data_IF_937982929802
#
_entry.id   IF_937982929802
#
_cell.length_a   1.000
_cell.length_b   1.000
_cell.length_c   1.000
_cell.angle_alpha   90.00
_cell.angle_beta   90.00
_cell.angle_gamma   90.00
#
_symmetry.space_group_name_H-M   'P 1'
#
loop_
_entity.id
_entity.type
_entity.pdbx_description
1 polymer ?
#
# COMPACT_ATOMS: atom_id res chain seq x y z
N UNK A 1 -62.80 0.22 -32.14
CA UNK A 1 -61.63 0.54 -31.86
C UNK A 1 -60.21 -0.05 -32.63
N UNK A 2 -60.18 -0.73 -33.74
CA UNK A 2 -59.02 -1.13 -34.09
C UNK A 2 -58.55 -0.98 -35.88
N UNK A 3 -59.39 0.23 -36.29
CA UNK A 3 -59.39 1.10 -37.59
C UNK A 3 -57.84 2.21 -37.72
N UNK A 4 -57.52 2.13 -36.38
CA UNK A 4 -55.88 2.87 -36.61
C UNK A 4 -54.83 1.95 -36.91
N UNK A 5 -54.35 0.47 -36.78
CA UNK A 5 -54.00 0.09 -37.50
C UNK A 5 -53.83 -0.45 -39.07
N UNK A 6 -55.38 0.05 -39.85
CA UNK A 6 -55.48 -0.29 -41.03
C UNK A 6 -54.05 0.43 -42.11
N UNK A 7 -54.21 1.39 -41.44
CA UNK A 7 -53.59 2.90 -42.64
C UNK A 7 -51.95 3.11 -42.10
N UNK A 8 -51.28 2.31 -41.52
CA UNK A 8 -50.15 2.15 -41.61
C UNK A 8 -49.16 1.66 -42.93
N UNK A 9 -49.34 2.60 -43.56
CA UNK A 9 -48.38 1.96 -45.05
C UNK A 9 -47.32 1.82 -44.02
N UNK A 10 -46.92 0.04 -44.20
CA UNK A 10 -45.82 -0.12 -43.88
C UNK A 10 -45.02 -0.26 -45.51
N UNK A 11 -43.97 0.26 -45.40
CA UNK A 11 -42.79 0.89 -46.42
C UNK A 11 -42.22 -0.64 -46.81
N UNK A 12 -41.58 -0.49 -47.91
CA UNK A 12 -41.12 -1.74 -48.39
C UNK A 12 -40.20 -2.63 -47.76
N UNK A 13 -40.47 -4.17 -47.78
CA UNK A 13 -39.47 -4.96 -46.83
C UNK A 13 -38.37 -4.49 -46.35
N UNK A 14 -37.95 -3.74 -46.83
CA UNK A 14 -36.27 -3.61 -46.54
C UNK A 14 -36.18 -2.18 -45.39
N UNK A 15 -37.62 -1.40 -45.43
CA UNK A 15 -37.60 -0.68 -44.72
C UNK A 15 -38.21 -1.08 -43.33
N UNK A 16 -38.72 -1.97 -43.36
CA UNK A 16 -39.11 -3.02 -42.01
C UNK A 16 -38.07 -3.57 -41.49
N UNK A 17 -37.16 -4.34 -42.31
CA UNK A 17 -35.87 -5.26 -42.27
C UNK A 17 -34.85 -4.15 -41.53
N UNK A 18 -34.79 -2.85 -41.75
CA UNK A 18 -33.80 -1.77 -41.42
C UNK A 18 -34.40 -1.21 -40.42
N UNK A 19 -35.80 -0.86 -39.96
CA UNK A 19 -36.34 -0.81 -39.04
C UNK A 19 -35.86 -1.98 -37.15
N UNK A 20 -36.18 -3.03 -37.82
CA UNK A 20 -35.55 -3.88 -36.62
C UNK A 20 -34.17 -4.39 -36.42
N UNK A 21 -33.47 -3.69 -37.70
CA UNK A 21 -32.04 -3.61 -37.55
C UNK A 21 -31.59 -2.68 -36.44
N UNK A 22 -32.04 -1.58 -36.68
CA UNK A 22 -31.84 -0.44 -35.70
C UNK A 22 -32.07 -0.50 -34.59
N UNK A 23 -33.18 -1.35 -34.11
CA UNK A 23 -33.63 -1.51 -32.61
C UNK A 23 -32.66 -2.41 -31.76
N UNK A 24 -32.81 -3.53 -32.85
CA UNK A 24 -31.52 -4.43 -32.38
C UNK A 24 -30.21 -3.87 -32.21
N UNK A 25 -29.48 -3.07 -32.87
CA UNK A 25 -28.46 -1.73 -32.72
C UNK A 25 -28.33 -1.47 -31.43
N UNK A 26 -29.82 -0.07 -31.82
CA UNK A 26 -29.39 0.48 -30.21
C UNK A 26 -30.38 -0.73 -29.14
N UNK A 27 -30.64 -1.66 -29.13
CA UNK A 27 -30.37 -2.36 -27.74
C UNK A 27 -29.49 -3.00 -27.37
N UNK A 28 -28.46 -3.73 -28.39
CA UNK A 28 -27.21 -3.89 -27.97
C UNK A 28 -25.93 -3.34 -27.57
N UNK A 29 -26.31 -1.69 -28.14
CA UNK A 29 -26.00 -0.93 -27.54
C UNK A 29 -25.88 -0.09 -26.22
N UNK A 30 -27.47 -0.19 -25.73
CA UNK A 30 -27.41 -0.36 -24.39
C UNK A 30 -27.28 -0.98 -23.25
N UNK A 31 -27.50 -2.33 -23.92
CA UNK A 31 -27.29 -3.34 -23.01
C UNK A 31 -25.25 -3.35 -22.88
N UNK A 32 -24.49 -3.29 -23.70
CA UNK A 32 -23.44 -3.39 -23.71
C UNK A 32 -22.93 -1.83 -22.96
N UNK A 33 -23.74 -0.51 -23.01
CA UNK A 33 -23.25 0.83 -22.02
C UNK A 33 -23.73 -0.44 -20.76
N UNK A 34 -24.74 -0.28 -20.44
CA UNK A 34 -24.97 -1.21 -19.09
C UNK A 34 -24.31 -2.17 -18.69
N UNK A 35 -23.78 -2.94 -19.35
CA UNK A 35 -22.52 -3.85 -19.04
C UNK A 35 -21.43 -3.42 -18.37
N UNK A 36 -21.09 -2.41 -19.53
CA UNK A 36 -19.56 -1.41 -19.10
C UNK A 36 -19.96 -1.01 -17.99
N UNK A 37 -20.80 -0.32 -17.61
CA UNK A 37 -21.34 0.75 -16.49
C UNK A 37 -20.86 -0.80 -14.91
N UNK A 38 -21.84 -1.71 -15.33
CA UNK A 38 -21.58 -2.77 -14.23
C UNK A 38 -20.45 -2.88 -13.50
N UNK A 39 -19.76 -3.42 -14.62
CA UNK A 39 -18.08 -3.93 -15.16
C UNK A 39 -17.26 -2.72 -14.27
N UNK A 40 -17.21 -1.38 -14.68
CA UNK A 40 -16.66 -0.25 -13.64
C UNK A 40 -16.76 -0.37 -12.14
N UNK A 41 -18.48 -0.05 -12.09
CA UNK A 41 -18.43 -0.27 -10.43
C UNK A 41 -18.33 -1.28 -9.69
N UNK A 42 -18.16 -2.77 -10.39
CA UNK A 42 -17.65 -3.97 -10.09
C UNK A 42 -16.09 -3.94 -9.68
N UNK A 43 -15.62 -3.45 -10.84
CA UNK A 43 -13.62 -3.31 -10.54
C UNK A 43 -13.67 -1.92 -9.51
N UNK A 44 -14.29 -0.84 -9.82
CA UNK A 44 -14.10 0.29 -8.58
C UNK A 44 -14.57 -0.53 -7.15
N UNK A 45 -15.27 -1.18 -6.97
CA UNK A 45 -15.86 -2.15 -5.99
C UNK A 45 -13.85 -3.02 -5.15
N UNK A 46 -14.06 -3.90 -6.17
CA UNK A 46 -12.92 -4.90 -6.19
C UNK A 46 -11.47 -3.60 -5.61
N UNK A 47 -11.34 -2.84 -6.23
CA UNK A 47 -10.60 -1.39 -6.16
C UNK A 47 -9.71 -0.76 -4.48
N UNK A 48 -11.48 -0.25 -4.53
CA UNK A 48 -11.61 -0.14 -2.79
C UNK A 48 -11.51 -1.19 -1.70
N UNK A 49 -11.55 -2.20 -2.00
CA UNK A 49 -11.73 -3.38 -1.02
C UNK A 49 -9.79 -3.82 -0.75
N UNK A 50 -9.63 -3.64 -2.45
CA UNK A 50 -7.88 -4.25 -1.97
C UNK A 50 -7.28 -3.29 -1.36
N UNK A 51 -7.64 -1.49 -1.66
CA UNK A 51 -7.24 -0.61 -0.79
C UNK A 51 -7.15 -0.53 0.53
N UNK A 52 -8.93 -0.94 0.72
CA UNK A 52 -8.80 -1.36 2.45
C UNK A 52 -8.46 -2.54 2.77
N UNK A 53 -7.93 -3.53 2.49
CA UNK A 53 -6.99 -4.69 2.85
C UNK A 53 -5.64 -4.26 3.45
N UNK A 54 -5.34 -3.27 2.10
CA UNK A 54 -4.05 -3.20 2.01
C UNK A 54 -3.64 -1.72 3.69
N UNK A 55 -4.28 -1.04 3.93
CA UNK A 55 -4.64 -0.18 5.34
C UNK A 55 -4.49 -0.96 6.43
N UNK A 56 -5.45 -2.22 6.35
CA UNK A 56 -5.77 -2.85 7.74
C UNK A 56 -4.49 -3.81 8.01
N UNK A 57 -3.24 -3.90 6.58
CA UNK A 57 -2.48 -4.97 6.53
C UNK A 57 -0.82 -3.58 7.15
N UNK A 58 -0.95 -2.38 6.91
CA UNK A 58 -0.11 -1.79 7.12
C UNK A 58 0.01 -1.48 8.59
N UNK A 59 -0.92 -1.62 9.59
CA UNK A 59 -0.55 -1.47 11.31
C UNK A 59 0.04 -2.92 11.38
N UNK A 60 0.17 -3.78 11.33
CA UNK A 60 0.82 -5.17 11.18
C UNK A 60 2.14 -4.79 10.52
N UNK A 61 2.56 -4.65 9.08
CA UNK A 61 3.64 -4.06 8.91
C UNK A 61 4.22 -3.06 9.65
N UNK A 62 4.22 -1.57 10.12
CA UNK A 62 4.47 -0.92 10.63
C UNK A 62 4.40 -1.77 12.00
N UNK A 63 4.22 -2.26 12.80
CA UNK A 63 4.95 -2.94 14.22
C UNK A 63 6.00 -3.72 13.76
N UNK A 64 6.08 -5.02 12.98
CA UNK A 64 6.91 -5.39 12.31
C UNK A 64 7.84 -4.71 12.04
N UNK A 65 8.07 -3.67 11.32
CA UNK A 65 8.77 -2.84 10.58
C UNK A 65 9.65 -2.37 12.59
N UNK A 66 9.18 -1.70 13.19
CA UNK A 66 9.64 -1.27 14.17
C UNK A 66 10.28 -1.60 15.04
N UNK A 67 9.58 -3.75 15.44
CA UNK A 67 10.68 -4.73 15.90
C UNK A 67 11.59 -5.04 15.83
N UNK A 68 11.79 -4.96 13.92
CA UNK A 68 12.79 -5.59 13.18
C UNK A 68 14.07 -4.26 13.58
N UNK A 69 13.77 -3.09 13.39
CA UNK A 69 14.57 -2.21 13.71
C UNK A 69 15.03 -2.09 14.75
N UNK A 70 14.18 -2.30 16.14
CA UNK A 70 14.71 -2.38 17.64
C UNK A 70 15.78 -3.55 17.40
N UNK A 71 15.75 -4.38 16.82
CA UNK A 71 16.46 -6.13 16.86
C UNK A 71 17.65 -5.93 16.65
N UNK A 72 17.40 -5.21 15.38
CA UNK A 72 18.42 -4.54 14.66
C UNK A 72 19.70 -4.14 14.99
N UNK A 73 18.86 -2.59 15.57
CA UNK A 73 19.86 -1.69 16.54
C UNK A 73 20.74 -2.37 17.96
N UNK A 74 19.55 -3.43 18.52
CA UNK A 74 20.17 -4.03 19.80
C UNK A 74 21.29 -5.18 19.27
N UNK A 75 21.03 -5.58 18.30
CA UNK A 75 22.54 -6.50 17.99
C UNK A 75 23.33 -5.46 17.49
N UNK A 76 23.70 -4.68 16.88
CA UNK A 76 24.58 -3.80 16.39
C UNK A 76 25.21 -3.13 18.22
N UNK A 77 24.78 -2.75 18.86
CA UNK A 77 24.67 -1.57 20.08
C UNK A 77 25.40 -3.01 20.91
N UNK A 78 25.08 -4.42 20.99
CA UNK A 78 25.78 -5.65 21.63
C UNK A 78 27.46 -6.17 20.85
N UNK A 79 27.49 -5.80 19.86
CA UNK A 79 28.80 -5.75 19.14
C UNK A 79 29.41 -4.85 19.40
N UNK A 80 29.08 -3.60 20.06
CA UNK A 80 29.77 -2.28 19.79
C UNK A 80 30.32 -2.65 21.46
N UNK A 81 29.79 -3.16 22.41
CA UNK A 81 29.53 -3.31 23.80
C UNK A 81 30.21 -4.23 24.69
N UNK A 82 30.64 -5.50 23.53
CA UNK A 82 31.16 -6.89 23.83
C UNK A 82 32.92 -6.80 23.50
N UNK A 83 33.12 -5.74 23.50
CA UNK A 83 34.98 -5.89 22.88
C UNK A 83 35.38 -6.54 23.99
N UNK A 84 34.80 -6.63 24.85
CA UNK A 84 35.88 -7.68 25.88
C UNK A 84 35.75 -8.92 26.53
N UNK A 85 34.63 -9.48 26.19
CA UNK A 85 34.02 -10.37 26.77
C UNK A 85 33.38 -11.36 25.53
N UNK A 86 33.90 -11.65 24.47
CA UNK A 86 33.60 -12.18 23.37
C UNK A 86 33.98 -13.50 23.23
N UNK A 87 33.09 -14.91 24.14
CA UNK A 87 32.78 -16.09 24.07
C UNK A 87 32.52 -16.36 22.39
N UNK A 88 32.73 -16.61 21.34
CA UNK A 88 32.59 -17.26 20.13
C UNK A 88 31.76 -18.48 19.62
N UNK A 89 31.56 -19.06 20.73
CA UNK A 89 30.95 -20.53 20.40
C UNK A 89 29.09 -20.39 20.65
N UNK A 90 28.54 -19.34 21.32
CA UNK A 90 27.35 -18.87 21.49
C UNK A 90 26.30 -17.96 20.78
N UNK A 91 26.98 -16.90 20.61
CA UNK A 91 26.48 -16.10 19.47
C UNK A 91 27.04 -15.92 18.30
N UNK A 92 26.39 -16.11 17.08
CA UNK A 92 26.59 -15.47 16.09
C UNK A 92 25.38 -14.59 15.32
N UNK A 93 26.65 -13.62 16.01
CA UNK A 93 25.66 -11.97 15.58
C UNK A 93 25.39 -11.80 13.67
N UNK A 94 26.24 -11.78 13.27
CA UNK A 94 26.31 -11.88 11.63
C UNK A 94 24.83 -12.83 11.30
N UNK A 95 24.55 -13.83 11.58
CA UNK A 95 23.88 -14.54 11.12
C UNK A 95 22.36 -14.35 11.62
N UNK A 96 22.38 -13.53 12.70
CA UNK A 96 21.23 -12.79 13.30
C UNK A 96 20.56 -12.09 12.55
N UNK A 97 21.70 -10.77 12.28
CA UNK A 97 21.72 -9.43 12.02
C UNK A 97 21.52 -9.43 10.70
N UNK A 98 21.73 -10.95 9.86
CA UNK A 98 21.57 -10.82 8.45
C UNK A 98 20.01 -11.65 8.02
N UNK A 99 19.70 -12.43 8.40
CA UNK A 99 18.16 -12.64 8.69
C UNK A 99 17.35 -11.73 9.00
N UNK A 100 17.32 -10.85 10.08
CA UNK A 100 16.70 -10.16 10.36
C UNK A 100 16.68 -8.71 9.49
N UNK A 101 17.62 -8.26 8.79
CA UNK A 101 17.89 -7.28 8.06
C UNK A 101 16.88 -7.88 6.31
N UNK A 102 17.27 -9.96 6.04
CA UNK A 102 16.02 -9.75 4.92
C UNK A 102 14.77 -9.70 5.48
N UNK A 103 14.75 -9.57 6.67
CA UNK A 103 12.76 -9.53 6.93
C UNK A 103 12.58 -8.41 6.99
N UNK A 104 13.60 -7.23 7.47
CA UNK A 104 13.56 -5.74 6.82
C UNK A 104 13.23 -5.32 5.95
N UNK A 105 13.96 -5.65 4.58
CA UNK A 105 13.61 -5.85 3.44
C UNK A 105 12.74 -6.13 2.20
N UNK A 106 12.37 -7.33 3.09
CA UNK A 106 10.92 -7.79 2.77
C UNK A 106 9.76 -7.05 3.40
N UNK A 107 9.83 -6.57 4.04
CA UNK A 107 8.90 -5.64 5.08
C UNK A 107 8.75 -4.14 4.51
N UNK A 108 9.89 -3.88 4.10
CA UNK A 108 10.10 -2.49 3.29
C UNK A 108 9.36 -2.45 1.24
N UNK A 109 9.94 -3.68 1.12
CA UNK A 109 9.32 -4.11 -0.50
C UNK A 109 7.85 -4.20 -0.43
N UNK A 110 7.63 -5.08 0.25
CA UNK A 110 5.93 -5.26 0.87
C UNK A 110 5.08 -3.81 0.96
N UNK A 111 5.24 -2.63 1.42
CA UNK A 111 4.96 -1.67 1.62
C UNK A 111 4.91 -0.55 0.33
N UNK A 112 5.55 -1.10 -1.08
CA UNK A 112 5.99 0.16 -1.79
C UNK A 112 4.60 -0.17 -3.01
N UNK A 113 3.64 -0.88 -2.70
CA UNK A 113 2.73 -1.09 -3.32
C UNK A 113 1.37 -0.51 -2.77
N UNK A 114 1.68 0.20 -1.94
CA UNK A 114 0.51 1.33 -1.38
C UNK A 114 0.11 2.65 -2.23
N UNK A 115 1.32 3.01 -2.59
CA UNK A 115 1.40 4.11 -4.01
C UNK A 115 0.35 3.66 -5.27
N UNK A 116 1.45 2.40 -5.23
CA UNK A 116 0.59 2.04 -6.63
C UNK A 116 -0.78 1.88 -6.72
N UNK A 117 -1.02 0.89 -5.68
CA UNK A 117 -2.61 0.73 -5.18
C UNK A 117 -3.52 2.22 -5.04
N UNK A 118 -3.27 3.00 -4.35
CA UNK A 118 -3.77 4.49 -4.69
C UNK A 118 -3.71 5.21 -5.83
N UNK A 119 -3.14 4.78 -6.88
CA UNK A 119 -2.62 5.43 -8.56
C UNK A 119 -3.83 4.80 -8.80
N UNK A 120 -3.93 3.72 -8.96
CA UNK A 120 -5.08 2.60 -9.70
C UNK A 120 -6.58 2.83 -9.14
N UNK A 121 -6.84 4.08 -7.73
CA UNK A 121 -8.21 3.85 -7.46
C UNK A 121 -8.51 5.48 -8.58
N UNK A 122 -7.58 6.19 -8.58
CA UNK A 122 -7.85 7.53 -9.52
C UNK A 122 -8.66 6.93 -10.46
N UNK A 123 -7.94 5.93 -11.05
CA UNK A 123 -8.46 5.65 -12.63
C UNK A 123 -9.41 4.81 -12.39
N UNK A 124 -10.04 3.91 -11.39
CA UNK A 124 -11.24 3.28 -11.72
C UNK A 124 -12.21 3.93 -11.18
N UNK A 125 -12.27 5.49 -10.29
CA UNK A 125 -13.62 6.47 -10.11
C UNK A 125 -13.71 5.91 -8.43
N UNK A 126 -12.82 5.28 -7.71
CA UNK A 126 -12.41 5.19 -6.44
C UNK A 126 -12.22 6.48 -5.81
N UNK A 127 -12.55 7.54 -5.32
CA UNK A 127 -12.76 8.91 -4.60
C UNK A 127 -12.76 8.28 -2.80
N UNK A 128 -11.62 9.15 -2.30
CA UNK A 128 -11.74 9.16 -0.89
C UNK A 128 -12.97 9.75 -0.20
N UNK A 129 -13.42 9.69 0.50
CA UNK A 129 -14.56 10.74 0.79
C UNK A 129 -13.94 11.73 1.92
N UNK A 130 -14.35 13.00 1.82
CA UNK A 130 -13.72 13.93 2.19
C UNK A 130 -13.11 14.48 3.07
N UNK A 131 -14.06 13.51 4.24
CA UNK A 131 -13.97 13.77 5.66
C UNK A 131 -12.25 12.81 5.89
N UNK A 132 -11.51 11.94 5.43
CA UNK A 132 -10.28 10.87 5.61
C UNK A 132 -9.40 11.31 4.52
N UNK A 133 -9.88 12.37 3.12
CA UNK A 133 -8.84 13.15 2.30
C UNK A 133 -7.30 12.98 2.95
N UNK A 134 -7.60 13.95 4.01
CA UNK A 134 -6.68 14.64 4.06
C UNK A 134 -5.66 13.59 5.48
N UNK A 135 -6.63 12.75 5.70
CA UNK A 135 -5.72 11.68 6.84
C UNK A 135 -4.73 10.55 5.40
N UNK A 136 -5.69 10.81 4.30
CA UNK A 136 -5.15 9.51 3.88
C UNK A 136 -3.40 10.24 3.01
N UNK A 137 -3.95 11.29 2.56
CA UNK A 137 -2.89 12.00 2.11
C UNK A 137 -1.19 12.13 2.92
N UNK A 138 -1.87 12.27 3.96
CA UNK A 138 -0.64 12.34 5.22
C UNK A 138 -0.35 11.18 5.27
N UNK A 139 -1.19 10.01 4.89
CA UNK A 139 -0.44 8.42 5.27
C UNK A 139 0.36 8.45 4.05
N UNK A 140 0.05 8.68 3.17
CA UNK A 140 1.17 8.15 1.98
C UNK A 140 2.15 9.38 2.08
N UNK A 141 1.89 10.19 2.46
CA UNK A 141 3.55 11.15 2.55
C UNK A 141 4.32 10.82 3.71
N UNK A 142 3.72 10.27 4.70
CA UNK A 142 4.51 9.75 5.75
C UNK A 142 5.31 8.23 5.83
N UNK A 143 4.40 7.02 4.81
CA UNK A 143 4.37 6.47 4.76
C UNK A 143 6.05 6.39 3.71
N UNK A 144 6.11 7.36 3.12
CA UNK A 144 6.95 7.48 1.87
C UNK A 144 9.17 7.80 2.94
N UNK A 145 8.15 9.16 3.66
CA UNK A 145 9.33 9.84 4.70
C UNK A 145 10.12 8.44 5.61
N UNK A 146 8.85 7.32 6.26
CA UNK A 146 8.99 6.67 7.04
C UNK A 146 9.68 5.36 6.20
N UNK A 147 9.54 5.10 5.26
CA UNK A 147 10.43 4.27 4.39
C UNK A 147 12.03 4.42 3.62
N UNK A 148 12.13 6.05 4.05
CA UNK A 148 13.40 6.46 3.49
C UNK A 148 14.21 5.97 4.70
N UNK A 149 13.41 6.82 5.58
CA UNK A 149 14.39 6.63 7.18
C UNK A 149 14.88 5.50 8.06
N UNK A 150 13.91 4.43 7.39
CA UNK A 150 14.06 2.87 7.56
C UNK A 150 15.27 2.75 6.58
N UNK A 151 15.28 2.40 5.77
CA UNK A 151 16.61 2.30 4.90
C UNK A 151 17.42 2.89 5.26
N UNK A 152 17.67 4.34 5.41
CA UNK A 152 18.62 5.11 5.99
C UNK A 152 19.66 4.32 7.06
N UNK A 153 18.44 4.27 8.37
CA UNK A 153 18.80 3.35 9.18
C UNK A 153 19.83 1.44 9.16
N UNK A 154 18.77 0.97 7.83
CA UNK A 154 19.22 -0.58 7.68
C UNK A 154 21.14 -0.27 7.38
N UNK A 155 21.08 0.66 6.16
CA UNK A 155 22.23 1.15 5.75
C UNK A 155 23.55 1.17 6.87
N UNK A 156 23.04 2.44 7.55
CA UNK A 156 24.27 2.34 9.03
C UNK A 156 24.20 1.30 9.67
N UNK A 157 23.61 0.67 10.02
CA UNK A 157 23.40 -1.03 10.70
C UNK A 157 24.36 -1.93 9.77
N UNK A 158 24.43 -2.06 8.61
CA UNK A 158 24.87 -2.75 8.09
C UNK A 158 26.47 -2.10 7.64
N UNK A 159 26.90 -1.38 7.71
CA UNK A 159 27.91 -0.37 7.59
C UNK A 159 28.52 -0.40 8.63
N UNK A 160 27.79 -0.43 10.13
CA UNK A 160 28.62 -0.70 11.72
C UNK A 160 28.42 -2.33 11.83
N UNK A 161 28.08 -3.22 11.24
CA UNK A 161 28.16 -4.36 11.48
C UNK A 161 29.48 -5.02 10.55
N UNK A 162 29.69 -4.60 8.88
CA UNK A 162 30.69 -4.71 8.34
C UNK A 162 32.18 -4.53 8.74
N UNK A 163 32.22 -3.45 9.36
CA UNK A 163 33.39 -2.65 9.90
C UNK A 163 34.11 -3.83 10.98
N UNK A 164 35.67 -3.65 10.57
CA UNK A 164 36.32 -4.43 11.28
C UNK A 164 35.90 -4.16 13.36
N UNK A 165 36.12 -5.36 13.59
CA UNK A 165 36.01 -5.45 15.23
C UNK A 165 37.07 -4.50 16.12
N UNK A 166 38.21 -4.17 15.37
CA UNK A 166 39.72 -3.63 15.78
C UNK A 166 39.61 -2.23 16.07
N UNK A 167 38.85 -1.63 15.14
CA UNK A 167 38.73 0.03 14.95
C UNK A 167 37.55 0.89 14.65
N UNK A 168 36.64 0.06 15.93
CA UNK A 168 34.90 0.63 15.95
C UNK A 168 34.85 1.75 16.64
N UNK A 169 34.82 3.18 16.10
CA UNK A 169 34.87 4.14 16.65
C UNK A 169 33.71 4.43 17.07
N UNK A 170 33.22 4.50 19.01
CA UNK A 170 32.26 5.00 19.02
C UNK A 170 31.37 6.58 18.34
N UNK A 171 31.79 7.06 17.27
CA UNK A 171 31.20 8.08 16.52
C UNK A 171 29.91 7.45 15.42
N UNK A 172 30.59 5.98 15.02
CA UNK A 172 29.51 5.21 14.27
C UNK A 172 28.88 4.58 14.90
N UNK A 173 28.27 4.05 16.07
CA UNK A 173 27.28 3.39 16.96
C UNK A 173 26.87 4.93 17.27
N UNK A 174 26.96 6.03 17.54
CA UNK A 174 26.42 7.31 17.84
C UNK A 174 25.89 7.93 16.27
N UNK A 175 26.14 7.31 15.17
CA UNK A 175 25.45 7.40 13.79
C UNK A 175 24.34 6.86 13.51
N UNK A 176 24.40 5.04 13.98
CA UNK A 176 23.48 4.42 14.10
C UNK A 176 22.03 4.56 14.64
N UNK A 177 22.88 5.03 15.70
CA UNK A 177 21.17 5.13 17.24
C UNK A 177 20.50 6.62 16.20
N UNK A 178 21.45 7.52 15.72
CA UNK A 178 20.69 9.06 15.59
C UNK A 178 19.65 8.39 14.04
N UNK A 179 20.19 7.30 13.56
CA UNK A 179 19.41 6.99 12.27
C UNK A 179 18.14 6.13 12.34
N UNK A 180 18.50 5.32 13.48
CA UNK A 180 17.78 4.76 14.33
C UNK A 180 16.24 5.14 14.68
N UNK A 181 16.61 6.42 15.58
CA UNK A 181 15.99 7.41 16.44
C UNK A 181 14.87 8.12 15.17
N UNK A 182 15.72 8.27 14.08
CA UNK A 182 14.89 8.85 13.56
C UNK A 182 13.97 8.44 12.49
N UNK A 183 14.18 7.22 12.36
CA UNK A 183 13.37 6.09 11.37
C UNK A 183 12.26 5.45 12.40
N UNK A 184 12.26 5.51 13.85
CA UNK A 184 11.22 5.21 15.39
C UNK A 184 10.51 6.43 15.44
N UNK A 185 11.32 8.32 15.43
CA UNK A 185 10.10 9.05 15.06
C UNK A 185 9.19 9.04 14.01
N UNK A 186 9.71 9.02 12.56
CA UNK A 186 8.73 8.63 11.78
C UNK A 186 7.80 7.66 11.54
N UNK A 187 7.92 6.66 12.36
CA UNK A 187 7.19 5.50 12.40
C UNK A 187 6.01 6.40 13.25
N UNK A 188 5.60 7.23 14.18
CA UNK A 188 4.97 7.40 14.89
C UNK A 188 3.72 8.24 14.09
N UNK A 189 3.92 9.09 13.24
CA UNK A 189 2.49 9.78 12.61
C UNK A 189 1.58 8.81 11.77
N UNK A 190 2.29 7.83 10.71
CA UNK A 190 1.93 7.00 10.25
C UNK A 190 1.13 5.67 10.32
N UNK A 191 1.63 5.20 11.91
CA UNK A 191 1.13 4.57 12.73
C UNK A 191 -0.27 4.95 12.98
N UNK A 192 0.21 6.35 13.68
CA UNK A 192 -1.74 6.68 14.25
C UNK A 192 -2.67 6.98 12.90
N UNK A 193 -2.18 7.64 11.87
CA UNK A 193 -3.38 7.55 10.67
C UNK A 193 -3.72 6.12 10.12
N UNK A 194 -2.63 4.74 10.45
CA UNK A 194 -3.35 3.73 10.03
C UNK A 194 -4.37 3.21 11.13
N UNK A 195 -3.58 3.51 12.52
CA UNK A 195 -4.42 2.47 13.30
C UNK A 195 -6.01 3.65 13.62
N UNK A 196 -6.32 4.96 12.89
CA UNK A 196 -7.44 5.99 12.87
C UNK A 196 -8.09 5.16 11.92
N UNK A 197 -7.40 5.00 10.34
CA UNK A 197 -7.99 4.36 9.23
C UNK A 197 -9.08 3.23 9.55
N UNK A 198 -7.67 2.25 10.20
CA UNK A 198 -8.21 0.74 10.26
C UNK A 198 -9.81 0.41 11.41
N UNK A 199 -10.44 1.67 12.03
CA UNK A 199 -11.71 1.62 12.11
C UNK A 199 -12.47 2.00 11.81
N UNK A 200 -12.15 2.46 10.10
CA UNK A 200 -13.68 2.81 9.11
C UNK A 200 -13.89 1.79 8.45
N UNK A 201 -14.90 1.86 8.45
CA UNK A 201 -16.11 0.67 7.53
C UNK A 201 -15.53 1.14 6.07
N UNK A 202 -15.47 0.03 5.42
CA UNK A 202 -15.13 0.40 3.56
C UNK A 202 -16.10 1.64 2.89
N UNK A 203 -17.41 1.27 3.21
CA UNK A 203 -18.20 1.80 2.70
C UNK A 203 -18.22 3.32 3.08
N UNK A 204 -17.68 3.86 4.62
CA UNK A 204 -17.54 5.29 4.91
C UNK A 204 -16.11 6.04 4.92
N UNK A 205 -15.21 5.07 4.20
CA UNK A 205 -14.09 5.46 3.39
C UNK A 205 -13.94 5.79 2.33
N UNK A 206 -14.84 5.13 1.64
CA UNK A 206 -14.59 5.43 -0.16
C UNK A 206 -15.94 5.50 -0.98
N UNK A 207 -15.86 6.26 -1.62
CA UNK A 207 -17.27 6.33 -2.87
C UNK A 207 -16.62 6.37 -4.13
N UNK A 208 -17.32 5.10 -4.77
CA UNK A 208 -17.27 4.93 -5.89
C UNK A 208 -18.41 5.07 -7.12
N UNK A 209 -17.98 6.08 -8.29
CA UNK A 209 -18.43 6.91 -9.32
C UNK A 209 -19.08 6.07 -10.43
#
# INVERSE_FOLDING_TARGET
MFEWISNISWGSGSDVIGAISNLAMAGAALWGAKTASNWHKNKGFDTANNMYIELHSLLNRYTKIQTLLLDSYEIVNRMYGLHDKYNKDVFNPLKEYSQIQKNLSDSIFEGDHLTTKFLLMNGMKVLIKKEYEIDFFDLMNEHSLLMKAVLSAQIQMKDAVQQNFADRPISVLNEVKSSYDLAIEKLKLPLNIAQKLKIVKLADLFEIK
#
